data_IF_111231361860
#
_entry.id   IF_111231361860
#
_cell.length_a   1.000
_cell.length_b   1.000
_cell.length_c   1.000
_cell.angle_alpha   90.00
_cell.angle_beta   90.00
_cell.angle_gamma   90.00
#
_symmetry.space_group_name_H-M   'P 1'
#
loop_
_entity.id
_entity.type
_entity.pdbx_description
1 polymer ?
#
# COMPACT_ATOMS: atom_id res chain seq x y z
N UNK A 1 30.57 -24.87 -12.48
CA UNK A 1 29.86 -24.67 -11.22
C UNK A 1 29.75 -23.00 -10.58
N UNK A 2 28.61 -22.96 -10.19
CA UNK A 2 28.09 -21.24 -9.84
C UNK A 2 29.24 -20.85 -8.61
N UNK A 3 29.45 -19.29 -9.73
CA UNK A 3 30.34 -18.65 -8.35
C UNK A 3 29.26 -18.13 -7.14
N UNK A 4 28.07 -18.83 -6.81
CA UNK A 4 27.05 -18.84 -5.89
C UNK A 4 27.55 -19.41 -4.29
N UNK A 5 27.74 -19.00 -3.92
CA UNK A 5 27.94 -19.85 -2.62
C UNK A 5 27.10 -19.32 -1.27
N UNK A 6 26.10 -18.35 -1.02
CA UNK A 6 24.98 -18.21 0.17
C UNK A 6 24.30 -17.04 -0.70
N UNK A 7 23.03 -17.51 -0.35
CA UNK A 7 22.25 -16.72 -0.68
C UNK A 7 21.04 -15.95 0.09
N UNK A 8 20.59 -14.91 0.21
CA UNK A 8 19.29 -14.49 1.10
C UNK A 8 18.05 -14.38 0.13
N UNK A 9 17.09 -15.19 1.12
CA UNK A 9 15.56 -15.55 0.26
C UNK A 9 14.66 -14.62 1.22
N UNK A 10 14.13 -13.95 0.33
CA UNK A 10 12.70 -13.31 0.88
C UNK A 10 11.71 -14.62 1.29
N UNK A 11 11.62 -14.93 2.24
CA UNK A 11 10.89 -16.21 2.67
C UNK A 11 9.51 -15.69 3.74
N UNK A 12 8.16 -16.30 3.43
CA UNK A 12 7.24 -16.30 3.86
C UNK A 12 6.64 -17.41 4.54
N UNK A 13 7.44 -18.41 4.71
CA UNK A 13 6.85 -19.69 5.38
C UNK A 13 5.83 -20.53 4.41
N UNK A 14 5.87 -19.97 3.27
CA UNK A 14 4.47 -20.74 2.36
C UNK A 14 5.31 -22.09 1.32
N UNK A 15 3.92 -22.82 0.97
CA UNK A 15 4.44 -23.82 -0.33
C UNK A 15 5.58 -23.34 -0.60
N UNK A 16 5.61 -22.35 -1.69
CA UNK A 16 6.64 -21.87 -3.13
C UNK A 16 7.70 -21.77 -2.23
N UNK A 17 7.81 -20.89 -1.40
CA UNK A 17 9.36 -20.38 -0.97
C UNK A 17 10.01 -21.12 0.00
N UNK A 18 9.31 -22.32 0.78
CA UNK A 18 9.74 -23.48 1.28
C UNK A 18 10.53 -24.55 0.11
N UNK A 19 9.81 -24.64 -1.17
CA UNK A 19 10.28 -25.40 -2.01
C UNK A 19 11.77 -24.89 -2.89
N UNK A 20 11.74 -23.37 -2.57
CA UNK A 20 12.30 -22.39 -3.25
C UNK A 20 13.53 -22.69 -2.34
N UNK A 21 13.41 -22.42 -1.01
CA UNK A 21 14.79 -23.11 -0.14
C UNK A 21 15.52 -24.43 -0.25
N UNK A 22 14.73 -25.43 -0.69
CA UNK A 22 15.29 -26.56 -1.12
C UNK A 22 15.89 -26.59 -2.73
N UNK A 23 15.13 -25.72 -3.62
CA UNK A 23 16.31 -26.35 -5.00
C UNK A 23 17.13 -25.38 -5.22
N UNK A 24 17.07 -24.27 -3.98
CA UNK A 24 18.49 -23.47 -4.55
C UNK A 24 19.71 -24.15 -3.28
N UNK A 25 19.35 -24.69 -2.83
CA UNK A 25 20.62 -26.01 -2.12
C UNK A 25 20.89 -26.76 -2.74
N UNK A 26 19.95 -27.51 -3.73
CA UNK A 26 20.18 -28.75 -4.57
C UNK A 26 21.11 -28.11 -6.19
N UNK A 27 20.30 -26.97 -6.17
CA UNK A 27 20.79 -26.37 -7.71
C UNK A 27 22.07 -25.89 -7.39
N UNK A 28 22.40 -24.85 -6.76
CA UNK A 28 23.49 -23.91 -6.63
C UNK A 28 24.71 -24.82 -5.55
N UNK A 29 24.35 -25.52 -4.73
CA UNK A 29 25.06 -26.28 -3.73
C UNK A 29 25.94 -24.90 -2.50
N UNK A 30 24.73 -24.43 -2.49
CA UNK A 30 25.03 -23.09 -1.74
C UNK A 30 24.10 -23.26 -0.28
N UNK A 31 24.57 -21.98 0.57
CA UNK A 31 24.27 -21.85 1.72
C UNK A 31 22.64 -21.01 1.65
N UNK A 32 21.60 -21.17 2.23
CA UNK A 32 20.16 -19.91 2.09
C UNK A 32 20.57 -19.51 3.76
N UNK A 33 20.17 -17.80 3.39
CA UNK A 33 19.67 -17.45 4.61
C UNK A 33 18.33 -16.73 4.59
N UNK A 34 17.67 -16.87 5.38
CA UNK A 34 16.18 -16.88 5.17
C UNK A 34 15.72 -15.26 6.29
N UNK A 35 14.82 -14.31 5.05
CA UNK A 35 14.98 -13.37 5.77
C UNK A 35 12.74 -13.30 5.66
N UNK A 36 12.12 -13.32 6.74
CA UNK A 36 10.67 -12.93 7.13
C UNK A 36 10.53 -11.61 7.56
N UNK A 37 10.10 -10.35 7.11
CA UNK A 37 9.34 -9.74 7.76
C UNK A 37 8.02 -9.62 8.00
N UNK A 38 7.79 -9.18 9.46
CA UNK A 38 6.74 -9.20 9.79
C UNK A 38 6.23 -7.29 9.65
N UNK A 39 5.18 -7.29 8.54
CA UNK A 39 4.31 -6.19 8.50
C UNK A 39 3.65 -6.09 8.78
N UNK A 40 2.51 -7.12 9.73
CA UNK A 40 1.08 -7.04 10.25
C UNK A 40 0.62 -8.13 8.96
N UNK A 41 1.05 -9.08 8.58
CA UNK A 41 0.43 -10.67 8.29
C UNK A 41 -0.14 -11.27 9.14
N UNK A 42 0.36 -11.48 10.34
CA UNK A 42 -0.29 -11.55 11.32
C UNK A 42 0.05 -13.59 12.13
N UNK A 43 -0.64 -14.36 11.42
CA UNK A 43 0.06 -15.71 12.37
C UNK A 43 0.89 -16.51 11.50
N UNK A 44 1.25 -15.44 10.20
CA UNK A 44 2.43 -16.13 9.52
C UNK A 44 4.12 -16.44 9.54
N UNK A 45 4.26 -15.09 10.83
CA UNK A 45 5.56 -15.04 11.13
C UNK A 45 6.13 -15.72 11.86
N UNK A 46 5.94 -16.20 12.91
CA UNK A 46 6.18 -17.36 13.27
C UNK A 46 6.72 -19.01 13.12
N UNK A 47 5.70 -19.39 12.46
CA UNK A 47 5.81 -20.33 11.81
C UNK A 47 6.60 -20.51 10.65
N UNK A 48 6.89 -19.51 10.08
CA UNK A 48 8.00 -19.40 9.11
C UNK A 48 9.42 -19.64 9.91
N UNK A 49 9.77 -19.23 10.74
CA UNK A 49 11.15 -19.60 11.75
C UNK A 49 11.31 -21.46 11.51
N UNK A 50 10.60 -21.65 12.50
CA UNK A 50 10.61 -23.16 12.45
C UNK A 50 10.75 -24.33 11.29
N UNK A 51 9.62 -23.73 10.06
CA UNK A 51 9.56 -24.29 8.42
C UNK A 51 11.03 -24.24 8.21
N UNK A 52 11.84 -22.73 8.12
CA UNK A 52 12.98 -22.62 7.93
C UNK A 52 14.24 -23.76 9.25
N UNK A 53 14.16 -23.70 9.72
CA UNK A 53 14.92 -24.89 10.80
C UNK A 53 14.68 -26.01 10.07
N UNK A 54 13.69 -26.79 9.83
CA UNK A 54 13.17 -27.98 9.55
C UNK A 54 14.18 -28.14 8.19
N UNK A 55 13.86 -27.40 7.29
CA UNK A 55 14.62 -26.82 6.12
C UNK A 55 16.23 -26.98 5.97
N UNK A 56 17.21 -26.88 7.28
CA UNK A 56 18.25 -26.93 7.31
C UNK A 56 19.00 -25.50 7.22
N UNK A 57 18.06 -24.63 7.34
CA UNK A 57 18.70 -23.24 7.34
C UNK A 57 19.06 -22.92 8.71
N UNK A 58 20.26 -22.06 8.64
CA UNK A 58 21.37 -22.02 9.51
C UNK A 58 20.64 -20.78 10.33
N UNK A 59 20.44 -19.28 9.40
CA UNK A 59 20.78 -18.06 9.55
C UNK A 59 19.41 -17.87 9.00
N UNK A 60 18.30 -17.49 10.34
CA UNK A 60 17.36 -17.16 10.06
C UNK A 60 16.82 -15.69 10.84
N UNK A 61 16.50 -15.10 9.51
CA UNK A 61 15.97 -13.57 10.23
C UNK A 61 14.54 -13.40 10.24
N UNK A 62 14.11 -12.83 11.47
CA UNK A 62 12.17 -12.91 11.32
C UNK A 62 12.76 -11.30 11.97
N UNK A 63 12.11 -10.16 11.75
CA UNK A 63 12.17 -9.03 12.27
C UNK A 63 10.78 -8.03 12.26
N UNK A 64 10.63 -7.79 13.04
CA UNK A 64 9.27 -6.94 13.63
C UNK A 64 9.42 -5.49 12.99
N UNK A 65 8.86 -5.09 11.81
CA UNK A 65 9.42 -4.08 11.02
C UNK A 65 7.47 -3.33 10.78
N UNK A 66 6.90 -3.31 11.76
CA UNK A 66 4.87 -3.07 11.25
C UNK A 66 5.24 -1.58 12.01
N UNK A 67 6.67 -1.13 12.86
CA UNK A 67 6.14 0.42 12.79
C UNK A 67 7.14 1.50 11.91
N UNK A 68 7.89 0.77 11.55
CA UNK A 68 9.32 1.30 9.92
C UNK A 68 8.10 1.02 8.61
N UNK A 69 7.15 -0.28 8.56
CA UNK A 69 6.61 0.03 7.59
C UNK A 69 5.43 1.09 7.30
N UNK A 70 4.78 1.39 8.67
CA UNK A 70 3.70 2.62 8.61
C UNK A 70 4.45 3.81 8.61
N UNK A 71 5.65 4.09 9.36
CA UNK A 71 6.06 5.34 9.66
C UNK A 71 6.70 5.72 8.19
N UNK A 72 7.80 5.14 7.30
CA UNK A 72 8.41 4.96 6.51
C UNK A 72 7.88 5.33 5.08
N UNK A 73 7.02 4.45 5.33
CA UNK A 73 6.29 3.91 3.46
C UNK A 73 4.96 3.97 3.69
N UNK A 74 4.12 4.16 4.75
CA UNK A 74 2.61 4.23 4.41
C UNK A 74 2.29 5.85 4.51
N UNK A 75 2.65 6.03 5.27
CA UNK A 75 2.42 7.17 6.18
C UNK A 75 2.84 8.25 4.63
N UNK A 76 4.24 8.39 4.38
CA UNK A 76 4.51 9.05 3.16
C UNK A 76 3.88 9.34 1.76
N UNK A 77 3.59 7.82 1.62
CA UNK A 77 2.53 7.48 0.61
C UNK A 77 1.28 8.53 0.75
N UNK A 78 0.54 8.24 1.81
CA UNK A 78 -0.73 8.76 2.28
C UNK A 78 -0.92 10.52 2.24
N UNK A 79 0.29 11.20 2.23
CA UNK A 79 0.93 12.19 2.72
C UNK A 79 0.43 12.79 1.27
N UNK A 80 0.66 11.72 -0.20
CA UNK A 80 0.64 12.20 -1.70
C UNK A 80 -1.56 11.86 -1.65
N UNK A 81 -2.19 11.61 -0.63
CA UNK A 81 -3.50 11.11 -0.92
C UNK A 81 -3.30 10.01 -2.66
N UNK A 82 -2.04 8.81 -2.51
CA UNK A 82 -2.26 8.16 -3.53
C UNK A 82 -3.24 7.28 -3.26
N UNK A 83 -3.31 6.94 -4.76
CA UNK A 83 -4.42 6.25 -5.36
C UNK A 83 -4.45 5.77 -6.37
N UNK A 84 -4.05 4.21 -6.63
CA UNK A 84 -3.77 3.76 -8.11
C UNK A 84 -4.95 3.26 -9.23
N UNK A 85 -5.23 3.79 -10.17
CA UNK A 85 -6.40 3.91 -10.74
C UNK A 85 -7.64 3.97 -10.59
N UNK A 86 -7.11 5.44 -9.66
CA UNK A 86 -8.97 5.80 -8.51
C UNK A 86 -9.43 5.09 -7.45
N UNK A 87 -8.57 4.01 -7.49
CA UNK A 87 -9.31 2.87 -6.16
C UNK A 87 -7.95 2.49 -5.29
N UNK A 88 -7.29 2.21 -5.79
CA UNK A 88 -6.35 0.77 -5.10
C UNK A 88 -5.41 1.32 -4.35
N UNK A 89 -5.39 1.26 -2.95
CA UNK A 89 -4.32 1.99 -1.92
C UNK A 89 -3.20 1.36 -1.97
N UNK A 90 -2.76 0.35 -2.70
CA UNK A 90 -1.12 0.23 -3.09
C UNK A 90 -0.50 -1.10 -2.35
N UNK A 91 -1.43 -1.59 -1.55
CA UNK A 91 -0.73 -2.04 0.04
C UNK A 91 0.16 -3.11 -0.45
N UNK A 92 -0.08 -4.23 -1.31
CA UNK A 92 0.85 -4.96 -1.93
C UNK A 92 2.90 -4.20 -2.33
N UNK A 93 2.25 -3.52 -3.17
CA UNK A 93 3.12 -2.45 -4.03
C UNK A 93 4.04 -1.75 -2.62
N UNK A 94 3.57 -1.03 -2.03
CA UNK A 94 4.33 -0.11 -0.78
C UNK A 94 4.90 -0.85 0.11
N UNK A 95 4.84 -2.40 0.01
CA UNK A 95 5.62 -3.16 1.29
C UNK A 95 6.83 -4.19 0.54
N UNK A 96 7.14 -3.64 -0.58
CA UNK A 96 7.91 -4.68 -1.63
C UNK A 96 9.27 -3.40 -0.81
N UNK A 97 9.35 -2.11 -0.91
CA UNK A 97 10.26 -1.25 -0.99
C UNK A 97 11.00 -1.69 0.27
N UNK A 98 10.54 -1.99 1.05
CA UNK A 98 11.17 -2.01 2.83
C UNK A 98 11.42 -3.57 3.13
N UNK A 99 10.86 -4.17 2.18
CA UNK A 99 11.70 -5.91 1.97
C UNK A 99 12.59 -6.17 1.46
N UNK A 100 12.57 -5.39 0.18
CA UNK A 100 13.93 -5.64 -0.42
C UNK A 100 15.24 -4.73 0.16
N UNK A 101 14.93 -3.70 0.84
CA UNK A 101 16.39 -2.64 1.27
C UNK A 101 16.59 -3.94 2.68
N UNK A 102 15.66 -4.27 3.24
CA UNK A 102 16.36 -5.54 4.67
C UNK A 102 16.98 -6.27 3.90
N UNK A 103 16.61 -7.33 2.94
CA UNK A 103 17.05 -8.43 1.69
C UNK A 103 18.27 -8.13 1.51
N UNK A 104 18.55 -6.23 1.07
CA UNK A 104 20.13 -6.08 0.91
C UNK A 104 20.90 -5.67 1.67
N UNK A 105 20.25 -5.61 2.97
CA UNK A 105 21.39 -5.09 4.09
C UNK A 105 22.05 -6.43 4.95
N UNK A 106 20.72 -7.49 4.79
CA UNK A 106 20.94 -8.96 5.08
C UNK A 106 22.15 -9.47 3.85
N UNK A 107 21.79 -9.33 3.29
CA UNK A 107 22.87 -9.88 2.37
C UNK A 107 24.39 -8.73 2.43
N UNK A 108 24.56 -8.11 2.71
CA UNK A 108 25.63 -7.23 3.00
C UNK A 108 26.28 -7.85 4.14
N UNK A 109 25.48 -7.95 5.13
CA UNK A 109 25.77 -8.54 6.70
C UNK A 109 26.45 -10.00 6.61
N UNK A 110 25.75 -10.59 6.21
CA UNK A 110 25.93 -12.32 5.95
C UNK A 110 27.36 -12.76 4.44
N UNK A 111 27.37 -11.51 3.84
CA UNK A 111 28.33 -11.29 2.70
C UNK A 111 28.08 -12.69 1.71
N UNK A 112 26.39 -12.58 1.18
CA UNK A 112 25.64 -13.35 0.31
C UNK A 112 25.97 -12.72 -0.98
N UNK A 113 25.94 -14.06 -1.52
CA UNK A 113 26.43 -13.66 -3.52
C UNK A 113 25.10 -13.60 -4.37
N UNK A 114 24.03 -13.50 -3.65
CA UNK A 114 22.92 -13.42 -4.37
C UNK A 114 21.63 -13.25 -3.74
N UNK A 115 20.68 -12.71 -3.87
CA UNK A 115 19.82 -12.35 -3.60
C UNK A 115 18.17 -13.39 -3.98
N UNK A 116 17.52 -14.37 -3.60
CA UNK A 116 16.35 -14.52 -3.90
C UNK A 116 15.18 -14.16 -3.63
N UNK A 117 13.74 -14.54 -4.58
CA UNK A 117 12.29 -14.31 -4.17
C UNK A 117 11.64 -14.97 -4.80
N UNK A 118 10.15 -15.21 -3.97
CA UNK A 118 9.29 -16.10 -4.86
C UNK A 118 8.41 -15.58 -5.67
N UNK A 119 8.52 -14.52 -5.72
CA UNK A 119 7.23 -14.39 -7.14
C UNK A 119 7.63 -14.70 -7.99
N UNK A 120 5.96 -14.92 -8.52
CA UNK A 120 5.88 -15.84 -10.04
C UNK A 120 6.26 -14.80 -11.14
N UNK A 121 6.87 -15.35 -12.19
CA UNK A 121 6.90 -14.93 -13.20
C UNK A 121 5.66 -14.00 -14.12
N UNK A 122 4.70 -14.07 -13.89
CA UNK A 122 3.11 -13.28 -14.25
C UNK A 122 3.25 -11.71 -13.36
N UNK A 123 3.59 -11.94 -11.93
CA UNK A 123 3.19 -10.88 -10.96
C UNK A 123 4.07 -9.52 -11.65
N UNK A 124 3.57 -8.37 -10.45
CA UNK A 124 4.57 -7.09 -10.59
C UNK A 124 5.37 -7.56 -9.61
N UNK A 125 5.44 -8.05 -8.20
CA UNK A 125 6.12 -8.37 -7.24
C UNK A 125 7.97 -8.88 -7.65
N UNK A 126 7.78 -9.29 -8.75
CA UNK A 126 9.01 -9.68 -9.45
C UNK A 126 10.26 -8.65 -9.77
N UNK A 127 8.90 -7.69 -10.31
CA UNK A 127 9.10 -6.33 -11.14
C UNK A 127 10.13 -5.27 -9.70
N UNK A 128 9.09 -5.26 -8.48
CA UNK A 128 9.30 -4.48 -7.55
C UNK A 128 10.28 -4.86 -6.55
N UNK A 129 10.89 -6.22 -6.77
CA UNK A 129 11.60 -6.71 -5.64
C UNK A 129 13.31 -6.46 -6.32
N UNK A 130 13.23 -6.78 -7.81
CA UNK A 130 14.43 -6.57 -8.51
C UNK A 130 14.84 -5.47 -8.49
N UNK A 131 13.93 -4.47 -9.26
CA UNK A 131 14.16 -2.75 -9.22
C UNK A 131 14.80 -2.04 -7.98
N UNK A 132 13.97 -2.86 -7.21
CA UNK A 132 14.56 -2.68 -5.15
C UNK A 132 15.99 -2.45 -5.17
N UNK A 133 16.12 -4.29 -5.59
CA UNK A 133 17.39 -4.69 -5.56
C UNK A 133 18.67 -4.03 -6.00
N UNK A 134 18.11 -3.88 -7.19
CA UNK A 134 18.98 -3.17 -8.22
C UNK A 134 19.40 -1.83 -7.78
N UNK A 135 18.37 -1.21 -7.57
CA UNK A 135 18.95 0.78 -6.92
C UNK A 135 19.26 0.45 -5.75
N UNK A 136 19.60 -0.36 -5.02
CA UNK A 136 20.18 -0.16 -3.50
C UNK A 136 21.92 -0.76 -3.60
N UNK A 137 21.36 -2.27 -4.67
CA UNK A 137 23.15 -2.35 -4.98
C UNK A 137 23.05 -3.10 -6.17
N UNK A 138 23.85 -2.51 -7.49
CA UNK A 138 23.68 -2.58 -8.48
C UNK A 138 24.18 -3.60 -9.07
N UNK A 139 24.89 -4.05 -8.83
CA UNK A 139 25.61 -5.52 -8.68
C UNK A 139 25.34 -7.04 -8.22
N UNK A 140 23.78 -6.88 -7.45
CA UNK A 140 23.49 -7.71 -6.81
C UNK A 140 23.11 -8.94 -7.77
N UNK A 141 23.17 -10.15 -7.89
CA UNK A 141 22.92 -11.23 -8.78
C UNK A 141 21.40 -11.40 -7.75
N UNK A 142 20.63 -11.70 -8.73
CA UNK A 142 19.04 -12.21 -7.93
C UNK A 142 18.38 -13.30 -9.16
N UNK A 143 18.34 -14.46 -8.09
CA UNK A 143 17.97 -15.68 -8.59
C UNK A 143 16.38 -15.60 -7.86
N UNK A 144 15.61 -15.80 -9.53
CA UNK A 144 14.24 -15.89 -9.52
C UNK A 144 13.61 -17.32 -10.12
N UNK A 145 13.47 -18.26 -9.52
CA UNK A 145 13.10 -19.43 -9.54
C UNK A 145 12.10 -19.92 -9.84
N UNK A 146 11.35 -19.30 -10.06
CA UNK A 146 9.98 -19.25 -11.37
C UNK A 146 9.93 -19.06 -12.62
N UNK A 147 11.51 -18.19 -13.13
CA UNK A 147 11.60 -18.21 -14.57
C UNK A 147 13.02 -19.19 -15.01
N UNK A 148 12.85 -20.48 -13.70
CA UNK A 148 14.40 -20.92 -14.22
C UNK A 148 14.14 -22.48 -14.03
N UNK A 149 12.93 -22.71 -13.07
CA UNK A 149 12.61 -24.24 -12.77
C UNK A 149 11.29 -24.52 -13.46
N UNK A 150 11.20 -26.34 -13.79
CA UNK A 150 10.06 -26.48 -13.91
C UNK A 150 9.25 -26.69 -13.45
N UNK A 151 9.05 -26.31 -12.00
CA UNK A 151 8.08 -26.03 -11.28
C UNK A 151 6.41 -25.57 -11.02
N UNK A 152 6.01 -25.38 -12.23
CA UNK A 152 5.02 -24.55 -12.44
C UNK A 152 3.86 -24.53 -12.35
N UNK A 153 3.09 -25.45 -11.95
CA UNK A 153 2.31 -25.54 -11.13
C UNK A 153 2.07 -26.25 -9.43
N UNK A 154 0.81 -26.20 -8.98
CA UNK A 154 0.93 -26.64 -7.42
C UNK A 154 1.13 -28.39 -7.21
N UNK A 155 0.44 -28.77 -8.05
CA UNK A 155 1.04 -30.47 -8.09
C UNK A 155 2.83 -30.92 -8.41
N UNK A 156 2.93 -30.28 -9.10
CA UNK A 156 4.31 -30.03 -9.45
C UNK A 156 5.37 -29.49 -8.14
N UNK A 157 5.24 -28.43 -7.51
CA UNK A 157 5.31 -28.16 -6.30
C UNK A 157 5.49 -29.27 -5.03
N UNK A 158 3.81 -29.71 -5.21
CA UNK A 158 3.67 -30.65 -3.96
C UNK A 158 4.32 -32.21 -4.38
N UNK A 159 4.78 -32.50 -5.69
CA UNK A 159 5.25 -33.89 -5.92
C UNK A 159 6.49 -33.62 -5.63
N UNK A 160 7.46 -32.30 -5.75
CA UNK A 160 8.76 -31.85 -5.40
C UNK A 160 8.97 -32.16 -3.62
N UNK A 161 7.96 -31.63 -3.00
CA UNK A 161 7.88 -31.68 -1.44
C UNK A 161 8.25 -32.84 -1.04
N UNK A 162 7.16 -33.94 -1.46
CA UNK A 162 7.16 -35.56 -1.08
C UNK A 162 8.82 -35.94 -1.21
N UNK A 163 8.78 -36.42 -2.45
CA UNK A 163 10.43 -36.59 -3.28
C UNK A 163 11.20 -36.00 -1.80
N UNK A 164 11.42 -35.21 -1.57
CA UNK A 164 12.64 -34.19 -0.75
C UNK A 164 11.95 -33.94 0.63
N UNK A 165 10.76 -34.67 1.17
CA UNK A 165 10.31 -34.62 2.71
C UNK A 165 10.23 -33.49 2.89
N UNK A 166 9.83 -32.26 2.25
CA UNK A 166 9.44 -30.82 2.25
C UNK A 166 8.64 -30.92 3.45
N UNK A 167 8.49 -30.45 4.80
CA UNK A 167 6.89 -30.51 5.24
C UNK A 167 6.11 -29.41 4.66
N UNK A 168 4.84 -30.22 3.94
CA UNK A 168 3.83 -29.17 3.54
C UNK A 168 2.47 -29.28 4.29
N UNK A 169 2.07 -28.36 5.42
CA UNK A 169 1.06 -28.19 6.14
C UNK A 169 0.09 -28.34 5.07
N UNK A 170 -0.87 -29.46 5.42
CA UNK A 170 -2.32 -29.67 4.70
C UNK A 170 -3.00 -28.90 6.08
N UNK A 171 -3.49 -27.97 5.91
CA UNK A 171 -4.21 -27.52 6.57
C UNK A 171 -5.56 -27.59 5.60
N UNK A 172 -6.84 -28.28 6.63
CA UNK A 172 -7.62 -28.16 5.97
C UNK A 172 -8.68 -26.80 6.93
N UNK A 173 -9.28 -26.11 5.82
CA UNK A 173 -9.70 -24.99 6.17
C UNK A 173 -8.48 -23.14 5.78
N UNK A 174 -7.86 -23.51 4.71
CA UNK A 174 -6.82 -22.34 4.18
C UNK A 174 -8.25 -22.08 2.87
N UNK A 175 -7.91 -20.75 2.86
CA UNK A 175 -9.09 -19.84 2.01
C UNK A 175 -8.19 -20.39 0.40
N UNK A 176 -8.94 -20.80 0.07
CA UNK A 176 -9.12 -21.27 -1.76
C UNK A 176 -8.42 -20.03 -2.59
N UNK A 177 -8.36 -18.78 -2.04
CA UNK A 177 -7.77 -17.34 -2.58
C UNK A 177 -5.88 -17.60 -2.20
N UNK A 178 -5.59 -16.67 -3.22
CA UNK A 178 -4.06 -16.36 -3.30
C UNK A 178 -4.68 -14.97 -2.66
N UNK A 179 -3.59 -15.35 -1.77
CA UNK A 179 -3.56 -14.29 -0.34
C UNK A 179 -2.02 -13.21 -0.30
N UNK A 180 -2.48 -11.99 0.14
CA UNK A 180 -1.03 -10.96 0.54
C UNK A 180 -1.44 -10.39 1.66
N UNK A 181 -0.92 -10.29 2.97
CA UNK A 181 -1.72 -9.16 3.83
C UNK A 181 -0.58 -8.27 4.75
N UNK A 182 -0.91 -7.26 4.70
CA UNK A 182 0.32 -6.53 5.81
C UNK A 182 -0.63 -5.34 6.32
N UNK A 183 -0.25 -4.78 7.11
CA UNK A 183 -0.84 -3.70 8.11
C UNK A 183 -1.99 -2.73 6.95
N UNK A 184 -1.35 -2.06 5.90
CA UNK A 184 -2.37 -1.82 5.17
C UNK A 184 -3.62 -2.25 4.33
N UNK A 185 -3.86 -3.73 4.12
CA UNK A 185 -4.37 -4.43 3.58
C UNK A 185 -4.29 -5.93 3.72
N UNK A 186 -5.69 -6.49 2.73
CA UNK A 186 -5.32 -7.73 2.82
C UNK A 186 -5.75 -7.90 1.28
N UNK A 187 -4.99 -8.20 0.17
CA UNK A 187 -5.97 -8.58 -1.34
C UNK A 187 -5.71 -10.32 -1.69
N UNK A 188 -7.05 -10.45 -2.42
CA UNK A 188 -7.14 -11.94 -2.71
C UNK A 188 -7.74 -12.25 -4.71
N UNK A 189 -7.00 -13.23 -4.86
CA UNK A 189 -7.01 -13.85 -6.39
C UNK A 189 -7.16 -14.55 -6.65
N UNK A 190 -7.33 -14.92 -7.41
CA UNK A 190 -7.52 -16.83 -8.10
C UNK A 190 -9.42 -16.83 -8.09
N UNK A 191 -9.23 -18.19 -8.20
CA UNK A 191 -10.57 -19.24 -8.10
C UNK A 191 -11.76 -18.23 -8.87
N UNK A 192 -12.90 -18.04 -8.32
CA UNK A 192 -14.01 -17.13 -9.23
C UNK A 192 -13.78 -15.51 -8.96
N UNK A 193 -12.65 -15.44 -8.52
CA UNK A 193 -12.03 -14.26 -8.87
C UNK A 193 -11.32 -14.21 -10.46
N UNK A 194 -11.44 -14.79 -10.80
CA UNK A 194 -11.42 -14.92 -12.64
C UNK A 194 -11.93 -14.42 -13.39
N UNK A 195 -13.23 -14.43 -13.39
CA UNK A 195 -14.23 -14.37 -13.50
C UNK A 195 -14.55 -13.06 -13.39
N UNK A 196 -14.54 -11.84 -13.98
CA UNK A 196 -14.59 -10.38 -13.63
C UNK A 196 -16.93 -10.44 -13.33
N UNK A 197 -17.23 -11.23 -13.95
CA UNK A 197 -18.32 -11.34 -13.77
C UNK A 197 -19.14 -11.52 -12.48
N UNK A 198 -18.09 -12.97 -11.50
CA UNK A 198 -18.64 -13.74 -10.41
C UNK A 198 -18.36 -12.60 -9.36
N UNK A 199 -19.63 -12.96 -8.34
CA UNK A 199 -19.60 -11.75 -7.01
C UNK A 199 -18.56 -12.31 -6.38
N UNK A 200 -17.97 -11.46 -5.93
CA UNK A 200 -16.31 -11.79 -4.52
C UNK A 200 -17.38 -12.93 -3.33
N UNK A 201 -16.91 -13.85 -3.43
CA UNK A 201 -17.97 -14.48 -1.94
C UNK A 201 -17.84 -14.18 -0.75
N UNK A 202 -18.97 -13.79 0.35
CA UNK A 202 -18.94 -12.69 1.58
C UNK A 202 -18.12 -13.83 2.58
N UNK A 203 -17.74 -15.11 2.70
CA UNK A 203 -17.02 -15.96 3.56
C UNK A 203 -15.30 -15.41 3.09
N UNK A 204 -15.28 -14.94 2.12
CA UNK A 204 -13.81 -14.52 1.46
C UNK A 204 -12.90 -13.39 2.30
N UNK A 205 -13.82 -12.78 3.22
CA UNK A 205 -14.08 -11.42 3.98
C UNK A 205 -13.12 -11.64 4.87
N UNK A 206 -12.10 -11.48 5.45
CA UNK A 206 -11.33 -11.20 6.60
C UNK A 206 -11.58 -10.58 8.29
N UNK A 207 -11.24 -9.18 7.35
CA UNK A 207 -11.08 -8.21 8.10
C UNK A 207 -12.71 -7.27 8.48
N UNK A 208 -13.61 -7.06 7.67
CA UNK A 208 -14.45 -6.45 7.45
C UNK A 208 -15.56 -7.38 7.71
N UNK A 209 -16.96 -6.92 8.25
CA UNK A 209 -17.78 -7.40 7.87
C UNK A 209 -18.58 -6.75 6.76
N UNK A 210 -19.86 -7.13 5.99
CA UNK A 210 -20.77 -6.69 4.96
C UNK A 210 -21.22 -5.37 5.95
N UNK A 211 -21.27 -4.11 5.00
CA UNK A 211 -22.31 -2.99 5.40
C UNK A 211 -23.75 -3.57 5.94
N UNK A 212 -24.49 -4.62 5.44
CA UNK A 212 -25.45 -5.03 5.63
C UNK A 212 -25.28 -5.23 7.40
N UNK A 213 -24.48 -6.43 7.63
CA UNK A 213 -23.97 -7.04 8.91
C UNK A 213 -23.63 -5.90 9.76
N UNK A 214 -23.09 -4.68 9.47
CA UNK A 214 -22.26 -3.91 10.41
C UNK A 214 -23.58 -3.00 11.41
N UNK A 215 -23.20 -2.86 12.49
CA UNK A 215 -24.11 -1.61 13.69
C UNK A 215 -24.75 -1.48 12.90
N UNK A 216 -26.22 -0.75 13.62
CA UNK A 216 -27.04 0.31 13.14
C UNK A 216 -26.57 1.70 14.14
N UNK A 217 -25.77 1.37 14.65
CA UNK A 217 -25.08 2.50 15.48
C UNK A 217 -23.81 3.30 14.97
N UNK A 218 -23.93 4.58 14.41
CA UNK A 218 -22.49 4.57 14.29
C UNK A 218 -21.44 4.85 14.73
N UNK A 219 -20.35 4.85 14.58
CA UNK A 219 -19.19 5.14 15.51
C UNK A 219 -18.08 6.44 15.07
N UNK A 220 -18.18 7.27 16.44
CA UNK A 220 -17.59 8.57 15.84
C UNK A 220 -15.65 8.25 16.27
N UNK A 221 -14.93 8.84 15.56
CA UNK A 221 -13.71 8.94 15.97
C UNK A 221 -13.01 10.22 15.59
N UNK A 222 -12.05 10.86 15.94
CA UNK A 222 -11.26 12.24 16.01
C UNK A 222 -10.02 11.94 15.74
N UNK A 223 -9.13 12.16 14.10
CA UNK A 223 -7.41 11.58 14.19
C UNK A 223 -6.59 13.42 14.45
N UNK A 224 -6.26 13.09 15.23
CA UNK A 224 -5.37 14.22 15.28
C UNK A 224 -4.00 14.23 14.11
N UNK A 225 -3.64 15.37 13.11
CA UNK A 225 -3.14 15.38 12.20
C UNK A 225 -1.76 16.58 12.57
N UNK A 226 -0.63 15.88 12.35
CA UNK A 226 0.73 16.71 12.73
C UNK A 226 1.72 16.73 11.23
N UNK A 227 2.05 17.80 10.19
CA UNK A 227 2.64 17.71 9.28
C UNK A 227 2.27 16.60 8.00
N UNK A 228 0.61 15.84 8.14
CA UNK A 228 0.08 15.44 7.20
C UNK A 228 -0.08 13.80 7.55
N UNK A 229 0.77 13.88 8.94
CA UNK A 229 0.50 12.21 9.57
C UNK A 229 -0.19 12.39 10.68
N UNK A 230 -0.91 11.04 11.02
CA UNK A 230 -1.89 10.97 12.01
C UNK A 230 -1.06 10.55 13.43
N UNK A 231 -1.14 11.46 14.19
CA UNK A 231 -0.34 11.46 15.90
C UNK A 231 -0.85 10.72 16.89
N UNK A 232 -2.65 11.00 16.78
CA UNK A 232 -3.36 10.94 17.87
C UNK A 232 -4.84 10.33 17.49
N UNK A 233 -5.07 9.04 17.78
CA UNK A 233 -6.85 8.83 18.01
C UNK A 233 -7.98 9.17 18.72
N UNK A 234 -8.52 10.09 19.18
CA UNK A 234 -9.63 10.29 20.22
C UNK A 234 -8.34 11.41 21.35
N UNK A 235 -7.67 11.74 20.95
CA UNK A 235 -7.13 12.42 21.97
C UNK A 235 -5.75 11.74 22.19
N UNK A 236 -5.92 10.33 21.76
CA UNK A 236 -4.74 9.50 22.37
C UNK A 236 -3.54 9.16 21.48
N UNK A 237 -2.27 9.39 22.02
CA UNK A 237 -0.91 9.75 21.18
C UNK A 237 -0.88 8.12 20.77
N UNK A 238 -0.35 7.62 19.75
CA UNK A 238 -0.50 6.33 19.11
C UNK A 238 0.58 6.05 18.34
N UNK A 239 1.39 4.94 18.53
CA UNK A 239 2.36 4.96 17.30
C UNK A 239 1.70 4.57 15.80
N UNK A 240 2.84 4.90 14.81
CA UNK A 240 2.17 4.87 13.44
C UNK A 240 1.51 3.35 13.50
N UNK A 241 1.86 2.46 13.61
CA UNK A 241 1.24 1.30 12.80
C UNK A 241 0.31 0.78 14.28
N UNK A 242 0.21 1.13 15.24
CA UNK A 242 -0.60 0.82 16.22
C UNK A 242 -2.38 2.30 15.87
N UNK A 243 -2.05 3.39 15.35
CA UNK A 243 -2.61 3.51 14.60
C UNK A 243 -3.91 2.94 13.70
N UNK A 244 -2.94 2.43 12.21
CA UNK A 244 -3.09 1.50 11.34
C UNK A 244 -4.22 0.78 11.79
N UNK A 245 -3.43 -0.18 12.56
CA UNK A 245 -4.44 -1.87 13.51
C UNK A 245 -5.45 -0.71 14.18
N UNK A 246 -5.30 -0.01 14.74
CA UNK A 246 -6.65 0.76 15.58
C UNK A 246 -7.63 1.04 14.10
N UNK A 247 -7.44 1.80 13.37
CA UNK A 247 -8.25 2.18 12.07
C UNK A 247 -8.80 0.82 11.58
N UNK A 248 -8.16 -0.07 11.27
CA UNK A 248 -8.21 -1.53 10.65
C UNK A 248 -9.57 -1.56 11.23
N UNK A 249 -9.45 -2.13 12.47
CA UNK A 249 -10.25 -2.56 13.51
C UNK A 249 -11.63 -2.04 12.97
N UNK A 250 -11.17 -0.24 13.17
CA UNK A 250 -12.92 0.18 13.31
C UNK A 250 -13.83 0.64 12.14
N UNK A 251 -12.48 0.49 11.28
CA UNK A 251 -13.42 0.15 9.63
C UNK A 251 -14.05 -1.03 9.37
N UNK A 252 -13.06 -1.89 9.76
CA UNK A 252 -13.79 -3.66 9.66
C UNK A 252 -14.85 -3.51 10.12
N UNK A 253 -15.28 -3.47 11.62
CA UNK A 253 -16.39 -3.45 12.22
C UNK A 253 -17.22 -2.58 11.60
N UNK A 254 -17.78 -1.89 11.06
CA UNK A 254 -18.17 -0.86 10.47
C UNK A 254 -18.52 -1.17 8.66
N UNK A 255 -18.04 -2.37 8.28
CA UNK A 255 -18.23 -2.59 7.01
C UNK A 255 -17.59 -2.11 5.72
N UNK A 256 -16.20 -1.09 6.24
CA UNK A 256 -15.39 -0.40 5.82
C UNK A 256 -14.35 -0.72 4.81
N UNK A 257 -14.05 -0.44 3.36
CA UNK A 257 -12.87 -0.83 3.19
C UNK A 257 -12.86 -2.14 2.16
N UNK A 258 -13.74 -2.82 1.81
CA UNK A 258 -13.94 -3.39 0.59
C UNK A 258 -13.70 -2.68 -0.81
N UNK A 259 -13.04 -3.51 -1.73
CA UNK A 259 -12.71 -3.21 -3.12
C UNK A 259 -12.56 -4.51 -3.88
N UNK A 260 -13.19 -4.17 -5.11
CA UNK A 260 -13.07 -4.94 -6.24
C UNK A 260 -12.33 -3.88 -7.67
N UNK A 261 -11.57 -4.22 -7.95
CA UNK A 261 -10.83 -3.73 -9.41
C UNK A 261 -10.34 -4.32 -9.76
N UNK A 262 -10.61 -4.45 -11.64
CA UNK A 262 -9.81 -4.82 -12.36
C UNK A 262 -8.71 -3.92 -12.72
N UNK A 263 -7.49 -4.02 -12.42
CA UNK A 263 -6.10 -3.46 -12.46
C UNK A 263 -5.36 -3.59 -13.61
N UNK A 264 -4.47 -2.47 -14.45
CA UNK A 264 -3.70 -2.70 -15.36
C UNK A 264 -2.45 -3.44 -14.64
N UNK A 265 -1.87 -4.53 -14.59
CA UNK A 265 -0.70 -5.02 -14.16
C UNK A 265 0.89 -4.13 -15.41
N UNK A 266 2.17 -3.73 -14.59
CA UNK A 266 3.01 -2.88 -15.18
C UNK A 266 3.62 -4.31 -15.92
N UNK A 267 3.09 -5.26 -15.88
CA UNK A 267 3.84 -6.60 -16.83
C UNK A 267 3.01 -7.13 -18.03
N UNK A 268 1.58 -5.65 -18.35
CA UNK A 268 1.06 -5.96 -19.59
C UNK A 268 -0.21 -6.32 -19.55
N UNK A 269 -0.69 -6.89 -18.22
CA UNK A 269 -2.27 -7.70 -18.57
C UNK A 269 -3.32 -7.00 -17.52
N UNK A 270 -4.09 -7.15 -17.71
CA UNK A 270 -5.36 -6.60 -16.33
C UNK A 270 -5.37 -7.95 -16.25
N UNK A 271 -5.32 -7.77 -13.95
CA UNK A 271 -6.17 -8.65 -13.20
C UNK A 271 -6.95 -8.29 -12.62
N UNK A 272 -7.98 -8.97 -12.03
CA UNK A 272 -8.80 -8.75 -11.11
C UNK A 272 -8.07 -8.97 -9.85
N UNK A 273 -8.76 -7.94 -8.70
CA UNK A 273 -8.04 -8.50 -7.23
C UNK A 273 -9.28 -7.77 -6.27
N UNK A 274 -9.49 -8.31 -5.31
CA UNK A 274 -9.90 -7.99 -4.15
C UNK A 274 -9.15 -7.55 -3.02
N UNK A 275 -9.97 -6.21 -2.24
CA UNK A 275 -8.69 -5.94 -1.60
C UNK A 275 -9.64 -5.52 -0.33
N UNK A 276 -8.97 -5.75 1.10
CA UNK A 276 -9.50 -5.16 2.03
C UNK A 276 -8.84 -3.90 2.43
N UNK A 277 -9.29 -2.85 2.96
CA UNK A 277 -8.15 -1.85 3.34
C UNK A 277 -9.14 -0.65 4.07
N UNK A 278 -9.17 -1.32 5.38
CA UNK A 278 -10.19 -0.57 5.80
C UNK A 278 -10.05 0.63 6.84
N UNK A 279 -8.63 0.47 7.17
CA UNK A 279 -7.75 1.73 7.87
C UNK A 279 -7.22 2.93 7.12
N UNK A 280 -7.01 1.93 5.75
CA UNK A 280 -6.01 3.46 4.62
C UNK A 280 -7.56 4.38 4.04
N UNK A 281 -8.46 3.70 4.01
CA UNK A 281 -9.90 4.19 3.58
C UNK A 281 -9.99 5.12 4.34
N UNK A 282 -9.90 4.99 5.63
CA UNK A 282 -10.63 5.92 6.56
C UNK A 282 -9.54 7.37 6.66
N UNK A 283 -8.31 6.75 6.62
CA UNK A 283 -7.07 7.39 6.47
C UNK A 283 -6.78 8.49 5.04
N UNK A 284 -7.18 8.10 4.09
CA UNK A 284 -7.62 8.83 2.35
C UNK A 284 -8.46 9.76 3.04
N UNK A 285 -9.46 9.37 3.60
CA UNK A 285 -10.84 10.28 3.80
C UNK A 285 -10.40 11.36 4.82
N UNK A 286 -9.85 11.12 5.79
CA UNK A 286 -9.60 12.34 6.65
C UNK A 286 -8.24 13.06 6.28
N UNK A 287 -6.83 12.23 5.56
CA UNK A 287 -6.06 13.33 5.02
C UNK A 287 -6.84 14.62 4.50
N UNK A 288 -7.55 13.91 3.23
CA UNK A 288 -7.90 15.17 2.06
C UNK A 288 -8.71 15.75 3.21
N UNK A 289 -9.46 15.82 4.22
CA UNK A 289 -10.27 16.38 4.88
C UNK A 289 -9.99 17.59 5.26
N UNK A 290 -8.52 16.74 6.49
CA UNK A 290 -7.97 17.97 6.90
C UNK A 290 -6.48 19.31 5.49
N UNK A 291 -6.20 18.25 4.80
CA UNK A 291 -5.74 19.30 3.75
C UNK A 291 -7.01 20.42 3.01
N UNK A 292 -8.06 20.14 3.02
CA UNK A 292 -9.25 21.00 2.05
C UNK A 292 -9.23 22.26 2.95
N UNK A 293 -8.87 22.76 4.25
CA UNK A 293 -8.96 23.76 5.24
C UNK A 293 -7.43 24.31 5.34
N UNK A 294 -6.52 23.45 5.20
CA UNK A 294 -5.06 24.02 5.71
C UNK A 294 -3.96 23.99 4.46
N UNK A 295 -4.46 23.69 3.03
CA UNK A 295 -3.36 23.78 2.30
C UNK A 295 -4.10 24.86 1.05
N UNK A 296 -3.57 25.74 0.47
CA UNK A 296 -3.65 26.54 -0.69
C UNK A 296 -4.22 26.13 -1.58
N UNK A 297 -5.18 26.25 -2.50
CA UNK A 297 -5.57 26.13 -3.72
C UNK A 297 -4.77 25.95 -4.80
N UNK A 298 -3.84 26.86 -5.19
CA UNK A 298 -3.11 26.19 -6.59
C UNK A 298 -1.83 25.22 -5.96
N UNK A 299 -1.59 24.73 -4.37
CA UNK A 299 -0.36 24.26 -3.86
C UNK A 299 -1.77 22.29 -3.90
N UNK A 300 -2.69 22.78 -3.80
CA UNK A 300 -3.58 20.96 -3.61
C UNK A 300 -3.78 20.83 -5.02
N UNK A 301 -3.85 21.64 -5.40
CA UNK A 301 -4.30 21.24 -7.21
C UNK A 301 -2.75 20.36 -7.74
N UNK A 302 -1.49 21.56 -7.87
CA UNK A 302 -0.37 21.08 -8.07
C UNK A 302 -0.18 19.55 -7.71
N UNK A 303 -0.21 19.34 -6.17
CA UNK A 303 -0.40 17.90 -5.16
C UNK A 303 -1.29 16.76 -5.95
N UNK A 304 -2.43 17.25 -6.00
CA UNK A 304 -3.32 16.16 -7.05
C UNK A 304 -2.79 16.18 -8.86
N UNK A 305 -2.02 16.92 -9.05
CA UNK A 305 -1.99 16.62 -10.56
C UNK A 305 -0.74 16.19 -10.47
N UNK A 306 0.15 15.55 -9.48
CA UNK A 306 1.37 14.92 -9.51
C UNK A 306 1.11 13.22 -9.02
N UNK A 307 -0.08 13.33 -8.47
CA UNK A 307 -0.75 11.95 -7.37
C UNK A 307 -0.42 10.98 -8.50
N UNK A 308 -0.99 10.54 -9.62
CA UNK A 308 -1.41 9.68 -10.73
C UNK A 308 -0.07 9.10 -11.13
N UNK A 309 0.71 9.77 -10.89
CA UNK A 309 2.24 9.47 -11.33
C UNK A 309 3.19 9.17 -10.68
N UNK A 310 2.60 9.46 -9.46
CA UNK A 310 3.36 9.07 -7.93
C UNK A 310 3.15 7.62 -7.90
N UNK A 311 1.77 7.15 -7.92
CA UNK A 311 0.87 6.25 -7.70
C UNK A 311 1.68 5.12 -8.82
N UNK A 312 1.42 5.27 -9.99
CA UNK A 312 2.08 4.56 -10.67
C UNK A 312 3.87 4.11 -10.37
N UNK A 313 4.63 5.09 -10.22
CA UNK A 313 5.71 5.09 -9.67
C UNK A 313 6.32 3.88 -8.35
N UNK A 314 5.08 3.96 -7.81
CA UNK A 314 5.10 3.07 -6.80
C UNK A 314 4.89 1.70 -6.51
N UNK A 315 3.25 1.48 -8.08
CA UNK A 315 2.63 0.57 -8.43
C UNK A 315 4.31 -0.47 -9.57
N UNK A 316 4.63 0.46 -10.29
CA UNK A 316 5.71 -0.27 -10.87
C UNK A 316 7.54 -0.77 -10.45
N UNK A 317 7.46 -0.11 -9.19
CA UNK A 317 8.62 -1.17 -7.86
C UNK A 317 9.39 0.12 -8.48
N UNK A 318 9.34 1.74 -8.27
CA UNK A 318 10.24 2.63 -8.67
C UNK A 318 10.65 3.33 -7.08
N UNK A 319 10.26 2.84 -6.33
CA UNK A 319 10.28 3.39 -4.69
C UNK A 319 11.59 4.35 -4.71
N UNK A 320 12.90 3.56 -5.29
CA UNK A 320 14.23 4.11 -5.00
C UNK A 320 14.73 4.71 -6.07
N UNK A 321 13.20 5.29 -6.67
CA UNK A 321 14.03 6.01 -8.49
C UNK A 321 14.58 7.15 -7.72
N UNK A 322 14.97 8.34 -8.71
CA UNK A 322 15.36 9.72 -8.43
C UNK A 322 13.98 10.36 -8.67
N UNK A 323 13.06 9.79 -9.30
CA UNK A 323 11.44 10.74 -9.57
C UNK A 323 10.85 10.53 -8.71
N UNK A 324 10.77 9.16 -7.47
CA UNK A 324 10.07 9.10 -6.52
C UNK A 324 10.78 10.09 -5.72
N UNK A 325 11.71 10.62 -5.23
CA UNK A 325 12.34 11.36 -4.35
C UNK A 325 12.10 12.69 -4.78
N UNK A 326 11.83 12.99 -5.39
CA UNK A 326 11.54 14.35 -6.04
C UNK A 326 10.46 14.79 -5.67
N UNK A 327 9.32 14.11 -6.23
CA UNK A 327 7.86 13.84 -5.98
C UNK A 327 7.57 13.81 -4.67
N UNK A 328 8.42 12.91 -3.65
CA UNK A 328 8.25 12.69 -2.14
C UNK A 328 8.27 14.22 -1.52
N UNK A 329 9.37 15.01 -1.81
CA UNK A 329 10.26 16.34 -1.88
C UNK A 329 9.28 17.34 -1.48
N UNK A 330 8.61 17.12 -3.02
CA UNK A 330 7.64 18.67 -2.96
C UNK A 330 5.90 17.84 -2.13
N UNK A 331 5.53 16.79 -2.24
CA UNK A 331 4.44 16.48 -1.20
C UNK A 331 4.88 16.78 0.25
N UNK A 332 5.90 16.62 0.85
CA UNK A 332 6.46 16.78 2.05
C UNK A 332 6.59 18.05 2.17
N UNK A 333 6.99 19.35 1.30
CA UNK A 333 6.76 20.16 1.88
C UNK A 333 5.43 20.83 1.56
N UNK A 334 4.59 20.27 0.78
CA UNK A 334 3.19 20.84 1.26
C UNK A 334 2.73 20.28 2.57
N UNK A 335 3.42 19.93 3.01
CA UNK A 335 2.55 18.93 4.26
C UNK A 335 2.59 19.62 5.64
N UNK A 336 3.96 20.80 5.48
CA UNK A 336 4.16 21.50 6.46
C UNK A 336 3.10 21.56 7.35
N UNK A 337 2.25 22.11 6.93
CA UNK A 337 0.70 23.44 7.30
C UNK A 337 -0.55 22.35 7.69
N UNK A 338 -0.16 20.89 7.39
CA UNK A 338 -1.52 20.28 7.68
C UNK A 338 -1.37 19.81 8.66
N UNK A 339 -2.17 20.34 9.83
CA UNK A 339 -2.11 20.37 11.40
C UNK A 339 -3.62 20.36 11.70
N UNK A 340 -3.61 19.59 12.68
CA UNK A 340 -4.95 19.59 13.27
C UNK A 340 -5.64 18.53 13.33
N UNK A 341 -7.31 18.61 13.92
CA UNK A 341 -7.81 17.13 14.03
C UNK A 341 -9.52 17.13 13.05
N UNK A 342 -9.46 16.07 12.68
CA UNK A 342 -10.57 15.36 11.95
C UNK A 342 -11.17 15.04 12.46
N UNK A 343 -12.89 15.12 12.71
CA UNK A 343 -13.97 14.20 13.18
C UNK A 343 -14.53 13.55 11.82
N UNK A 344 -14.70 12.21 11.94
CA UNK A 344 -15.58 11.06 11.15
C UNK A 344 -16.80 10.30 12.10
N UNK A 345 -17.14 10.21 11.24
CA UNK A 345 -18.85 9.36 11.54
C UNK A 345 -18.43 7.71 10.61
N UNK A 346 -18.09 6.46 11.14
CA UNK A 346 -17.94 5.19 10.32
C UNK A 346 -19.56 4.97 10.74
N UNK A 347 -20.05 4.18 9.74
CA UNK A 347 -21.35 3.65 9.36
C UNK A 347 -21.49 3.16 7.96
N UNK A 348 -22.26 1.74 8.12
CA UNK A 348 -22.16 1.00 7.21
C UNK A 348 -21.72 0.78 6.17
N UNK A 349 -20.20 0.56 5.74
CA UNK A 349 -18.96 1.23 4.79
C UNK A 349 -18.42 2.72 4.68
N UNK A 350 -19.45 3.57 4.97
CA UNK A 350 -19.55 4.45 5.03
C UNK A 350 -18.44 5.40 5.62
N UNK A 351 -17.45 6.76 5.21
CA UNK A 351 -16.76 7.26 6.26
C UNK A 351 -17.00 9.02 5.73
N UNK A 352 -18.05 9.41 6.38
CA UNK A 352 -18.40 10.90 6.66
C UNK A 352 -17.64 11.53 7.33
N UNK A 353 -17.25 12.73 6.60
CA UNK A 353 -16.24 13.83 7.39
C UNK A 353 -17.16 14.90 8.35
N UNK A 354 -17.79 14.98 9.25
CA UNK A 354 -18.41 15.48 10.16
C UNK A 354 -17.83 16.75 10.93
N UNK A 355 -16.40 16.94 10.73
CA UNK A 355 -15.89 18.06 11.04
C UNK A 355 -14.30 17.91 10.95
N UNK A 356 -13.83 19.17 11.00
CA UNK A 356 -11.94 19.81 10.92
C UNK A 356 -12.14 20.92 11.78
N UNK A 357 -10.91 20.74 11.84
CA UNK A 357 -10.22 22.14 13.06
C UNK A 357 -8.77 22.00 12.82
N UNK A 358 -8.36 23.98 12.70
CA UNK A 358 -6.99 23.74 12.90
C UNK A 358 -6.66 24.69 12.66
N UNK A 359 -5.77 25.22 13.49
CA UNK A 359 -5.09 26.51 13.84
C UNK A 359 -4.02 27.28 12.42
N UNK A 360 -3.83 26.46 11.82
CA UNK A 360 -3.17 26.70 9.99
C UNK A 360 -4.06 26.28 8.91
N UNK A 361 -5.85 27.07 9.79
CA UNK A 361 -6.54 26.82 8.99
C UNK A 361 -6.83 28.09 7.72
N UNK A 362 -6.93 28.18 6.16
CA UNK A 362 -6.81 29.25 5.45
C UNK A 362 -8.25 29.61 5.30
N UNK A 363 -9.05 28.83 5.75
CA UNK A 363 -10.59 29.04 5.61
C UNK A 363 -10.99 30.09 6.47
N UNK A 364 -11.35 31.00 6.30
CA UNK A 364 -11.95 32.07 7.17
C UNK A 364 -13.51 32.37 6.98
N UNK A 365 -13.88 31.94 7.97
CA UNK A 365 -15.58 32.24 8.47
C UNK A 365 -16.39 33.89 8.30
N UNK A 366 -15.18 34.59 8.25
CA UNK A 366 -15.81 35.91 8.27
C UNK A 366 -16.07 36.36 6.49
N UNK A 367 -14.77 35.83 5.75
CA UNK A 367 -14.93 35.93 4.74
C UNK A 367 -16.31 34.87 3.33
N UNK A 368 -16.03 34.08 4.10
CA UNK A 368 -16.66 32.67 3.90
C UNK A 368 -18.59 32.97 3.94
N UNK A 369 -18.55 33.42 4.89
CA UNK A 369 -20.21 33.83 5.30
C UNK A 369 -21.16 34.20 4.09
N UNK A 370 -22.57 33.60 4.40
CA UNK A 370 -23.31 34.18 2.94
C UNK A 370 -24.44 35.40 4.00
N UNK A 371 -23.81 35.86 5.45
CA UNK A 371 -24.33 36.57 6.42
C UNK A 371 -23.36 38.00 6.14
N UNK A 372 -23.90 38.84 6.90
CA UNK A 372 -23.28 40.54 6.61
C UNK A 372 -21.76 40.00 7.14
N UNK A 373 -21.29 40.51 5.94
CA UNK A 373 -19.18 40.24 6.01
C UNK A 373 -18.86 41.43 6.89
N UNK A 374 -19.49 42.45 7.13
CA UNK A 374 -18.85 43.74 7.25
C UNK A 374 -18.07 44.00 6.65
N UNK A 375 -17.68 44.19 5.47
CA UNK A 375 -17.18 44.44 4.48
C UNK A 375 -15.43 43.61 4.53
N UNK A 376 -15.09 42.63 5.15
CA UNK A 376 -14.48 41.82 4.75
C UNK A 376 -14.16 41.37 2.81
N UNK A 377 -15.07 41.16 2.52
CA UNK A 377 -15.13 41.32 1.21
C UNK A 377 -16.19 42.00 0.38
N UNK A 378 -14.90 42.99 -0.84
CA UNK A 378 -15.76 43.93 -1.83
C UNK A 378 -16.10 42.71 -3.23
N UNK A 379 -17.14 42.53 -3.13
CA UNK A 379 -17.95 42.10 -4.25
C UNK A 379 -18.11 42.39 -6.14
N UNK A 380 -17.78 43.81 -5.40
CA UNK A 380 -17.52 44.50 -6.66
C UNK A 380 -16.22 44.14 -7.68
N UNK A 381 -15.16 43.36 -6.87
CA UNK A 381 -13.90 42.93 -7.25
C UNK A 381 -14.09 41.55 -8.40
N UNK A 382 -15.24 41.05 -8.11
CA UNK A 382 -15.51 40.12 -8.95
C UNK A 382 -15.46 40.58 -10.55
N UNK A 383 -16.38 41.54 -10.71
CA UNK A 383 -16.90 41.96 -11.84
C UNK A 383 -15.42 41.81 -12.85
N UNK A 384 -14.56 43.02 -12.45
CA UNK A 384 -13.42 42.97 -13.23
C UNK A 384 -12.67 41.99 -13.61
N UNK A 385 -12.30 40.76 -12.40
CA UNK A 385 -12.29 39.38 -12.84
C UNK A 385 -12.77 38.48 -13.91
N UNK A 386 -13.74 38.65 -13.51
CA UNK A 386 -15.04 38.02 -14.64
C UNK A 386 -14.80 38.34 -16.42
N UNK A 387 -14.67 40.01 -16.23
CA UNK A 387 -14.70 40.72 -17.36
C UNK A 387 -13.39 40.19 -17.90
N UNK A 388 -12.03 40.24 -17.08
CA UNK A 388 -10.87 39.63 -18.05
C UNK A 388 -10.53 38.46 -18.65
N UNK A 389 -10.99 37.27 -17.39
CA UNK A 389 -11.22 36.00 -18.00
C UNK A 389 -12.10 35.41 -19.02
N UNK A 390 -13.57 36.68 -19.03
CA UNK A 390 -13.88 36.27 -20.43
C UNK A 390 -13.64 36.25 -21.53
N UNK A 391 -12.39 37.39 -21.84
CA UNK A 391 -12.37 37.98 -22.83
C UNK A 391 -12.01 37.56 -24.28
N UNK A 392 -11.01 36.13 -23.71
CA UNK A 392 -10.47 35.25 -24.72
C UNK A 392 -11.75 34.65 -25.15
N UNK A 393 -13.41 34.52 -24.14
CA UNK A 393 -14.14 33.21 -24.73
C UNK A 393 -15.16 34.47 -25.58
N UNK A 394 -15.31 35.70 -25.51
CA UNK A 394 -16.10 36.45 -26.62
C UNK A 394 -15.50 37.12 -27.70
N UNK A 395 -14.35 36.98 -27.56
CA UNK A 395 -13.29 36.73 -28.66
C UNK A 395 -13.20 35.60 -29.39
N UNK A 396 -13.26 34.88 -29.17
CA UNK A 396 -13.67 33.15 -29.57
C UNK A 396 -14.80 33.22 -30.20
N UNK A 397 -15.54 33.48 -29.47
CA UNK A 397 -17.24 33.73 -30.06
C UNK A 397 -17.92 34.44 -30.88
N UNK A 398 -17.22 35.77 -31.10
CA UNK A 398 -16.61 37.18 -32.04
C UNK A 398 -16.21 36.47 -33.35
N UNK A 399 -15.45 35.24 -33.45
CA UNK A 399 -15.08 34.80 -34.48
C UNK A 399 -16.28 33.53 -35.23
N UNK A 400 -17.10 33.24 -34.48
CA UNK A 400 -18.03 32.12 -34.97
C UNK A 400 -17.49 30.74 -34.47
N UNK A 401 -16.50 31.12 -33.37
CA UNK A 401 -15.84 29.48 -33.23
C UNK A 401 -16.83 28.97 -32.43
N UNK A 402 -17.57 27.60 -32.54
CA UNK A 402 -18.46 27.04 -31.81
C UNK A 402 -17.50 26.24 -30.30
N UNK A 403 -18.21 26.86 -29.00
CA UNK A 403 -17.05 26.39 -27.87
C UNK A 403 -17.64 25.12 -27.19
#
# INVERSE_FOLDING_TARGET
MSDIKKVVLAYSGGLDTSVIVRWLQDTYDCEVVTFTADIGQGEEVEPAREKARILGVKEIYVEDLREEFVRDYVFPMFRANTVYEGEYLLGTSIARPLISRRLIEIANETGADAISHGATGKGNDQVRFELGAYALKPGVKVIAPWREWDLNSREKLLAYCDERNIPVEKKKGKSPYSMDANLLHISYEGINLEDPWAEAEEDMWRWSVSPEAAPDKPTYVELTYKQGDIVAIDGQDMKPHVVLETLNKMGGDNGIGRLDIVENRYVGMKSRGCYETPGGTIMLRAHRAIESITLDREVAHLKDSIMPRYAEVIYNGYWWSPEREAMQALIDQTQHYVNGTVRLKLYKGNVDVVGRKSEDSLFDEKIATFEEDHGAYDQKDAEGFIKLNALRLRIAAGKGRKL
#
